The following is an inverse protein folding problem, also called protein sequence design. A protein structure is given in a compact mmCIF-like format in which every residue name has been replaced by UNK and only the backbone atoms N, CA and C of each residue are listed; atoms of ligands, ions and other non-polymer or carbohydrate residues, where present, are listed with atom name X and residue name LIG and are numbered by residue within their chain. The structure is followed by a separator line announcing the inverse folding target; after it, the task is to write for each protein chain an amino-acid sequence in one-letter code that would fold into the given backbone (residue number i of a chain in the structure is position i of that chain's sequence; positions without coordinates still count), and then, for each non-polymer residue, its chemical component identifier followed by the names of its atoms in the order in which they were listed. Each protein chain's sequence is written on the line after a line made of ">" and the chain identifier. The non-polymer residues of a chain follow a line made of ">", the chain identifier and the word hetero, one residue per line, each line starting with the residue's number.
data_IF_580377464201
#
_entry.id   IF_580377464201
#
_cell.length_a   1.000
_cell.length_b   1.000
_cell.length_c   1.000
_cell.angle_alpha   90.00
_cell.angle_beta   90.00
_cell.angle_gamma   90.00
#
_symmetry.space_group_name_H-M   'P 1'
#
loop_
_entity.id
_entity.type
_entity.pdbx_description
1 polymer ?
#
# COMPACT_ATOMS: atom_id res chain seq x y z
N UNK A 1 21.65 8.40 -0.24
CA UNK A 1 20.79 7.83 -0.50
C UNK A 1 19.18 8.49 -0.94
N UNK A 2 18.79 8.29 -1.79
CA UNK A 2 17.86 9.31 -2.15
C UNK A 2 16.52 9.16 -1.66
N UNK A 3 16.00 9.87 -1.50
CA UNK A 3 14.21 9.36 -0.49
C UNK A 3 13.48 9.61 -1.96
N UNK A 4 12.78 8.33 -1.42
CA UNK A 4 11.38 8.59 -2.34
C UNK A 4 10.51 9.49 -2.14
N UNK A 5 10.29 10.37 -2.94
CA UNK A 5 9.53 11.68 -2.83
C UNK A 5 8.07 11.16 -3.27
N UNK A 6 6.87 11.28 -2.63
CA UNK A 6 5.56 11.37 -3.27
C UNK A 6 5.02 12.45 -2.98
N UNK A 7 3.84 13.13 -3.82
CA UNK A 7 2.80 13.69 -3.90
C UNK A 7 2.29 14.41 -2.52
N UNK A 8 2.52 15.49 -2.66
CA UNK A 8 1.88 16.18 -1.28
C UNK A 8 0.36 15.86 -0.84
N UNK A 9 -0.65 15.25 -1.62
CA UNK A 9 -1.45 14.62 -1.26
C UNK A 9 -1.50 13.27 -0.90
N UNK A 10 -0.28 12.74 -0.73
CA UNK A 10 -0.33 11.14 -0.13
C UNK A 10 0.36 11.14 1.41
N UNK A 11 -0.30 10.02 1.98
CA UNK A 11 -0.06 9.92 3.47
C UNK A 11 1.60 9.31 3.57
N UNK A 12 3.03 9.27 3.70
CA UNK A 12 3.73 8.56 3.77
C UNK A 12 3.80 7.78 5.49
N UNK A 13 4.15 6.44 4.70
CA UNK A 13 4.87 5.25 6.16
C UNK A 13 5.54 4.53 5.91
N UNK A 14 6.52 4.72 7.03
CA UNK A 14 7.56 3.83 6.87
C UNK A 14 7.04 2.53 7.01
N UNK A 15 7.30 1.69 6.42
CA UNK A 15 7.13 0.42 6.65
C UNK A 15 8.32 -0.71 7.66
N UNK A 16 7.68 -1.81 9.09
CA UNK A 16 8.38 -1.89 10.52
C UNK A 16 8.87 -3.06 9.89
N UNK A 17 9.09 -3.61 11.13
CA UNK A 17 10.01 -4.59 10.84
C UNK A 17 8.92 -6.08 10.61
N UNK A 18 7.95 -6.18 10.40
CA UNK A 18 7.07 -7.02 10.17
C UNK A 18 6.63 -6.83 8.70
N UNK A 19 6.64 -6.22 8.37
CA UNK A 19 6.38 -5.77 7.12
C UNK A 19 5.10 -5.13 6.83
N UNK A 20 5.07 -4.50 8.03
CA UNK A 20 3.51 -3.56 8.25
C UNK A 20 3.42 -2.11 8.09
N UNK A 21 2.67 -1.80 8.22
CA UNK A 21 2.18 0.00 8.24
C UNK A 21 1.43 -0.09 9.34
N UNK A 22 1.22 1.38 10.30
CA UNK A 22 0.79 1.86 11.38
C UNK A 22 -0.13 2.47 10.50
N UNK A 23 -1.56 2.51 10.87
CA UNK A 23 -2.63 3.43 10.49
C UNK A 23 -3.68 3.53 12.06
N UNK A 24 -3.49 4.30 11.95
CA UNK A 24 -3.92 4.88 13.57
C UNK A 24 -3.60 4.23 14.55
N UNK A 25 -3.72 3.54 14.99
CA UNK A 25 -3.27 1.94 15.69
C UNK A 25 -3.02 0.84 15.36
N UNK A 26 -3.84 0.43 14.28
CA UNK A 26 -4.01 -0.73 13.45
C UNK A 26 -2.24 -0.92 12.93
N UNK A 27 -1.99 -1.92 13.02
CA UNK A 27 -0.90 -2.70 12.24
C UNK A 27 -1.47 -3.71 10.86
N UNK A 28 -1.26 -2.97 9.51
CA UNK A 28 -2.00 -3.65 8.29
C UNK A 28 -0.09 -4.16 7.82
N UNK A 29 -0.35 -5.91 7.87
CA UNK A 29 0.94 -6.57 7.17
C UNK A 29 0.93 -6.04 5.15
N UNK A 30 2.09 -5.38 4.77
CA UNK A 30 2.23 -5.51 3.40
C UNK A 30 3.03 -6.55 2.90
N UNK A 31 4.13 -6.16 2.98
CA UNK A 31 4.80 -7.28 2.81
C UNK A 31 6.34 -7.11 3.33
N UNK A 32 7.45 -7.84 4.19
CA UNK A 32 8.29 -8.13 4.50
C UNK A 32 9.61 -7.53 3.57
N UNK A 33 9.57 -7.86 2.48
CA UNK A 33 9.90 -6.90 1.44
C UNK A 33 10.59 -5.46 1.69
N UNK A 34 9.42 -5.07 1.90
CA UNK A 34 9.17 -3.61 1.97
C UNK A 34 9.62 -3.15 3.45
N UNK A 35 10.34 -3.76 4.80
CA UNK A 35 11.06 -3.19 5.68
C UNK A 35 12.12 -2.04 5.12
N UNK A 36 11.73 -1.18 6.36
CA UNK A 36 12.65 0.02 6.06
C UNK A 36 12.63 0.99 5.05
N UNK A 37 11.66 0.94 3.91
CA UNK A 37 11.39 1.69 3.26
C UNK A 37 9.92 2.58 3.49
N UNK A 38 9.65 3.75 2.71
CA UNK A 38 8.32 4.15 2.65
C UNK A 38 7.98 4.19 2.10
N UNK A 39 6.30 4.28 2.44
CA UNK A 39 5.46 3.57 1.37
C UNK A 39 4.13 4.87 1.06
N UNK A 40 3.50 5.57 0.29
CA UNK A 40 2.90 6.32 -0.16
C UNK A 40 1.54 5.64 0.11
N UNK A 41 0.32 6.66 0.65
CA UNK A 41 -0.99 5.95 0.76
C UNK A 41 -1.67 6.93 -0.18
N UNK A 42 -2.65 6.86 -0.53
CA UNK A 42 -3.61 8.03 -1.56
C UNK A 42 -5.12 7.05 -1.61
N UNK A 43 -5.78 8.38 -1.01
CA UNK A 43 -6.97 7.97 -1.11
C UNK A 43 -7.83 7.76 -2.71
N UNK A 44 -8.26 6.15 -2.68
CA UNK A 44 -8.60 5.72 -3.92
C UNK A 44 -9.97 6.32 -4.21
N UNK A 45 -11.21 6.32 -3.51
CA UNK A 45 -12.69 6.39 -3.47
C UNK A 45 -13.28 6.91 -2.04
N UNK A 46 -14.35 7.02 -2.49
CA UNK A 46 -15.79 7.21 -1.67
C UNK A 46 -15.97 5.92 -0.09
N UNK A 47 -15.47 4.88 -0.53
CA UNK A 47 -15.44 3.77 -0.09
C UNK A 47 -14.13 3.11 0.87
N UNK A 48 -13.79 4.36 1.65
CA UNK A 48 -12.45 3.94 2.34
C UNK A 48 -11.47 3.16 2.15
N UNK A 49 -11.06 3.28 0.91
CA UNK A 49 -9.98 2.44 0.40
C UNK A 49 -8.73 3.13 0.17
N UNK A 50 -7.56 2.68 0.38
CA UNK A 50 -6.05 3.80 0.48
C UNK A 50 -5.58 2.66 -0.93
N UNK A 51 -5.10 3.37 -1.87
CA UNK A 51 -4.19 2.92 -2.93
C UNK A 51 -2.74 2.60 -2.10
N UNK A 52 -1.91 1.61 -2.20
CA UNK A 52 -0.49 1.99 -1.70
C UNK A 52 0.23 1.62 -2.71
N UNK A 53 1.51 2.74 -2.74
CA UNK A 53 2.98 2.65 -3.78
C UNK A 53 3.70 3.00 -3.57
N UNK A 54 4.65 1.97 -3.87
CA UNK A 54 5.96 2.07 -3.58
C UNK A 54 6.37 2.44 -5.08
N UNK A 55 7.09 3.82 -4.46
CA UNK A 55 7.55 4.69 -5.41
C UNK A 55 6.10 5.22 -6.50
N UNK A 56 6.08 4.61 -7.77
CA UNK A 56 5.77 4.78 -9.13
C UNK A 56 4.49 3.86 -9.04
N UNK A 57 5.10 2.78 -8.07
CA UNK A 57 4.19 1.52 -8.41
C UNK A 57 3.51 1.52 -7.87
N UNK A 58 2.36 0.91 -8.08
CA UNK A 58 0.32 0.66 -7.58
C UNK A 58 1.22 -0.89 -6.83
N UNK A 59 0.90 -1.33 -5.26
CA UNK A 59 1.17 -2.41 -4.79
C UNK A 59 -0.33 -3.09 -5.03
N UNK A 60 -1.04 -2.04 -4.29
CA UNK A 60 -2.21 -2.95 -4.28
C UNK A 60 -3.14 -1.72 -3.31
N UNK A 61 -4.00 -1.89 -2.56
CA UNK A 61 -5.18 -1.16 -1.56
C UNK A 61 -5.40 -1.79 -0.35
N UNK A 62 -5.39 -0.88 0.33
CA UNK A 62 -6.00 -1.32 1.91
C UNK A 62 -7.70 -1.04 2.28
N UNK A 63 -8.15 -1.79 2.53
CA UNK A 63 -9.96 -1.77 3.20
C UNK A 63 -9.69 -1.21 4.23
N UNK A 64 -10.53 -0.06 4.48
CA UNK A 64 -10.06 0.72 6.02
C UNK A 64 -11.44 -0.03 6.80
N UNK A 65 -11.99 -0.35 6.91
CA UNK A 65 -13.35 -1.20 7.15
C UNK A 65 -12.96 -2.60 7.36
N UNK A 66 -12.15 -3.14 6.85
CA UNK A 66 -11.37 -4.38 7.11
C UNK A 66 -10.11 -4.85 7.95
N UNK A 67 -9.56 -3.28 7.41
CA UNK A 67 -8.13 -2.93 7.90
C UNK A 67 -7.20 -4.40 7.03
N UNK A 68 -6.97 -4.95 6.02
CA UNK A 68 -6.34 -5.86 5.08
C UNK A 68 -5.94 -5.08 4.10
N UNK A 69 -5.02 -5.73 3.86
CA UNK A 69 -4.27 -5.54 2.03
C UNK A 69 -4.43 -6.37 1.24
N UNK A 70 -4.60 -6.08 0.12
CA UNK A 70 -5.06 -6.65 -1.32
C UNK A 70 -3.89 -6.16 -2.41
N UNK A 71 -3.15 -7.29 -2.70
CA UNK A 71 -2.04 -6.88 -3.93
C UNK A 71 -3.16 -6.69 -5.00
N UNK A 72 -2.20 -5.85 -6.00
CA UNK A 72 -2.78 -5.58 -7.22
C UNK A 72 -2.88 -6.87 -7.89
N UNK A 73 -3.48 -7.82 -8.47
CA UNK A 73 -3.90 -8.87 -9.38
C UNK A 73 -3.82 -8.44 -10.38
N UNK A 74 -2.68 -8.55 -11.34
CA UNK A 74 -3.21 -8.58 -12.82
C UNK A 74 -3.50 -9.55 -13.65
N UNK A 75 -5.12 -9.10 -13.91
CA UNK A 75 -6.09 -9.98 -14.76
C UNK A 75 -5.13 -9.89 -16.13
N UNK A 76 -4.25 -11.46 -15.58
CA UNK A 76 -3.50 -12.13 -17.29
C UNK A 76 -4.04 -13.58 -17.18
N UNK A 77 -5.51 -13.54 -16.53
CA UNK A 77 -5.93 -14.92 -16.34
C UNK A 77 -7.18 -15.10 -16.51
N UNK A 78 -8.04 -14.78 -17.62
CA UNK A 78 -9.37 -15.39 -18.51
C UNK A 78 -9.25 -15.18 -20.08
N UNK A 79 -7.95 -15.50 -20.46
CA UNK A 79 -8.61 -16.41 -21.95
C UNK A 79 -8.04 -17.66 -21.79
N UNK A 80 -8.30 -18.63 -21.20
CA UNK A 80 -8.64 -19.90 -21.69
C UNK A 80 -9.64 -20.18 -22.76
N UNK A 81 -9.41 -19.84 -24.10
CA UNK A 81 -10.26 -20.47 -25.12
C UNK A 81 -9.89 -21.92 -24.84
#
# INVERSE_FOLDING_TARGET
>A
MDEIIYPVSFERRKVNSNGAVKIKSIEITLSYALYGYHVGLSQKDEHNRLNVWFNRFLLGEIDLQTYKFYTIQNEENNKKC
#
